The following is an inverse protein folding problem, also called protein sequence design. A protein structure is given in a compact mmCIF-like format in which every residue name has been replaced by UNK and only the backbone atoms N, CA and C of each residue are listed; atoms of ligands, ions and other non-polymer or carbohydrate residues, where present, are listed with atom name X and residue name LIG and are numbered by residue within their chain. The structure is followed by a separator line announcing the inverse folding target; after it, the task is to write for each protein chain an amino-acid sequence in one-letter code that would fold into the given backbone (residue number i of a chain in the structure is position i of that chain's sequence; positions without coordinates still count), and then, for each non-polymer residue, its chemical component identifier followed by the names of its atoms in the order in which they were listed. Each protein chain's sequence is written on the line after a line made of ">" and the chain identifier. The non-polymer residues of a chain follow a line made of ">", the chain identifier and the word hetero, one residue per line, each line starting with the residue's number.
data_IF_649819974295
#
_entry.id   IF_649819974295
#
_cell.length_a   1.000
_cell.length_b   1.000
_cell.length_c   1.000
_cell.angle_alpha   90.00
_cell.angle_beta   90.00
_cell.angle_gamma   90.00
#
_symmetry.space_group_name_H-M   'P 1'
#
loop_
_entity.id
_entity.type
_entity.pdbx_description
1 polymer ?
#
# COMPACT_ATOMS: atom_id res chain seq x y z
N UNK A 1 -20.02 26.99 -39.76
CA UNK A 1 -21.22 26.47 -38.50
C UNK A 1 -21.42 24.89 -39.17
N UNK A 2 -20.60 23.89 -38.47
CA UNK A 2 -20.83 22.71 -38.75
C UNK A 2 -20.18 22.30 -37.08
N UNK A 3 -20.85 21.43 -36.34
CA UNK A 3 -20.63 21.16 -35.13
C UNK A 3 -19.19 19.87 -34.95
N UNK A 4 -18.32 20.99 -33.82
CA UNK A 4 -17.43 19.94 -33.16
C UNK A 4 -17.83 19.18 -32.09
N UNK A 5 -18.16 17.67 -32.61
CA UNK A 5 -18.96 17.09 -31.73
C UNK A 5 -18.15 16.70 -30.78
N UNK A 6 -18.35 17.00 -29.58
CA UNK A 6 -17.04 16.51 -28.58
C UNK A 6 -17.41 14.78 -28.39
N UNK A 7 -16.36 14.04 -28.37
CA UNK A 7 -16.72 12.77 -28.23
C UNK A 7 -17.12 12.50 -26.89
N UNK A 8 -18.45 12.39 -26.65
CA UNK A 8 -18.75 12.09 -25.69
C UNK A 8 -18.20 10.39 -24.87
N UNK A 9 -17.19 10.18 -24.56
CA UNK A 9 -16.99 9.05 -24.30
C UNK A 9 -18.07 7.91 -23.21
N UNK A 10 -18.22 7.17 -24.80
CA UNK A 10 -19.50 6.05 -24.18
C UNK A 10 -18.83 4.77 -23.30
N UNK A 11 -18.76 4.47 -22.11
CA UNK A 11 -18.47 3.18 -21.54
C UNK A 11 -17.66 2.54 -22.56
N UNK A 12 -18.06 1.88 -23.70
CA UNK A 12 -17.38 1.30 -24.49
C UNK A 12 -16.56 1.57 -25.33
N UNK A 13 -16.10 3.10 -25.50
CA UNK A 13 -14.97 3.22 -25.02
C UNK A 13 -14.29 3.87 -24.30
N UNK A 14 -14.03 3.89 -23.33
CA UNK A 14 -13.62 3.85 -21.80
C UNK A 14 -13.05 2.48 -21.74
N UNK A 15 -13.97 1.22 -21.92
CA UNK A 15 -13.41 -0.34 -21.76
C UNK A 15 -12.39 -0.44 -23.00
N UNK A 16 -12.94 0.17 -24.26
CA UNK A 16 -11.81 -0.43 -25.08
C UNK A 16 -10.66 0.37 -24.82
N UNK A 17 -10.31 1.53 -24.44
CA UNK A 17 -9.00 2.23 -24.53
C UNK A 17 -8.69 1.75 -23.60
N UNK A 18 -9.00 1.48 -22.33
CA UNK A 18 -8.76 1.55 -20.87
C UNK A 18 -8.42 0.11 -20.16
N UNK A 19 -8.97 -0.87 -20.59
CA UNK A 19 -9.30 -2.06 -20.06
C UNK A 19 -9.21 -3.55 -21.14
N UNK A 20 -9.49 -2.80 -22.54
CA UNK A 20 -9.50 -4.37 -23.32
C UNK A 20 -9.15 -3.98 -24.40
N UNK A 21 -8.57 -5.04 -25.35
CA UNK A 21 -8.68 -4.68 -26.88
C UNK A 21 -9.95 -5.18 -27.43
N UNK A 22 -10.47 -4.55 -28.25
CA UNK A 22 -11.97 -4.50 -28.94
C UNK A 22 -12.51 -6.33 -29.35
N UNK A 23 -11.02 -6.87 -29.57
CA UNK A 23 -11.18 -8.30 -29.57
C UNK A 23 -11.91 -9.24 -28.39
N UNK A 24 -11.51 -9.09 -27.70
CA UNK A 24 -12.05 -9.44 -26.27
C UNK A 24 -13.55 -8.85 -25.25
N UNK A 25 -13.57 -7.61 -26.21
CA UNK A 25 -15.09 -7.27 -26.27
C UNK A 25 -16.06 -8.14 -26.40
N UNK A 26 -15.54 -8.38 -28.11
CA UNK A 26 -16.78 -9.30 -28.82
C UNK A 26 -16.90 -10.53 -28.28
N UNK A 27 -15.63 -11.00 -27.84
CA UNK A 27 -15.46 -12.37 -27.20
C UNK A 27 -16.75 -13.05 -25.57
N UNK A 28 -16.45 -11.87 -24.76
CA UNK A 28 -16.46 -11.69 -23.67
C UNK A 28 -18.16 -11.41 -23.54
N UNK A 29 -18.62 -10.65 -24.50
CA UNK A 29 -19.65 -9.79 -23.81
C UNK A 29 -20.89 -9.90 -25.04
N UNK A 30 -20.66 -10.51 -26.49
CA UNK A 30 -21.05 -10.85 -27.49
C UNK A 30 -21.39 -12.36 -27.65
N UNK A 31 -20.25 -13.23 -27.63
CA UNK A 31 -19.91 -14.37 -27.33
C UNK A 31 -20.27 -15.45 -26.44
N UNK A 32 -20.09 -14.68 -24.92
CA UNK A 32 -20.50 -15.70 -24.00
C UNK A 32 -19.38 -16.87 -23.98
N UNK A 33 -18.33 -16.85 -24.61
CA UNK A 33 -17.22 -17.65 -24.53
C UNK A 33 -15.94 -17.55 -24.01
N UNK A 34 -15.18 -17.34 -22.49
CA UNK A 34 -14.74 -16.68 -21.49
C UNK A 34 -13.41 -17.89 -22.59
N UNK A 35 -12.24 -17.09 -23.28
CA UNK A 35 -11.39 -17.61 -23.56
C UNK A 35 -9.92 -16.82 -22.59
N UNK A 36 -9.56 -18.40 -22.01
CA UNK A 36 -8.64 -18.42 -20.70
C UNK A 36 -7.64 -16.89 -20.78
N UNK A 37 -7.02 -16.57 -22.37
CA UNK A 37 -6.50 -15.59 -22.31
C UNK A 37 -6.97 -14.18 -22.29
N UNK A 38 -8.32 -13.76 -22.70
CA UNK A 38 -8.70 -12.45 -22.68
C UNK A 38 -9.08 -12.61 -21.42
N UNK A 39 -9.32 -13.49 -20.24
CA UNK A 39 -9.60 -13.05 -19.10
C UNK A 39 -8.51 -12.76 -18.27
N UNK A 40 -7.33 -13.67 -18.38
CA UNK A 40 -6.18 -13.33 -17.89
C UNK A 40 -5.61 -11.44 -18.10
N UNK A 41 -5.91 -11.65 -19.21
CA UNK A 41 -5.42 -9.93 -19.65
C UNK A 41 -6.59 -8.86 -19.17
N UNK A 42 -7.49 -9.18 -18.97
CA UNK A 42 -8.45 -8.45 -18.20
C UNK A 42 -8.37 -8.02 -17.12
N UNK A 43 -7.98 -9.60 -16.11
CA UNK A 43 -7.55 -9.34 -15.07
C UNK A 43 -6.49 -9.12 -14.14
N UNK A 44 -5.02 -8.96 -15.17
CA UNK A 44 -4.05 -8.23 -14.98
C UNK A 44 -4.22 -6.29 -15.33
N UNK A 45 -5.06 -6.08 -16.36
CA UNK A 45 -5.40 -4.71 -16.63
C UNK A 45 -6.01 -4.18 -15.53
N UNK A 46 -6.93 -4.82 -14.78
CA UNK A 46 -8.09 -4.79 -13.42
C UNK A 46 -6.90 -4.66 -12.50
N UNK A 47 -6.41 -5.91 -12.08
CA UNK A 47 -5.38 -5.93 -11.06
C UNK A 47 -4.53 -4.52 -11.09
N UNK A 48 -3.90 -3.99 -11.69
CA UNK A 48 -2.78 -2.84 -11.95
C UNK A 48 -3.58 -1.93 -11.61
N UNK A 49 -4.64 -1.19 -12.43
CA UNK A 49 -5.38 -0.39 -11.67
C UNK A 49 -5.98 -0.64 -10.34
N UNK A 50 -6.28 -1.38 -9.70
CA UNK A 50 -6.42 -1.76 -8.53
C UNK A 50 -5.52 -1.26 -7.52
N UNK A 51 -4.16 -1.78 -8.00
CA UNK A 51 -3.19 -1.60 -6.68
C UNK A 51 -2.82 -0.44 -6.96
N UNK A 52 -2.73 0.43 -8.23
CA UNK A 52 -2.65 2.20 -8.16
C UNK A 52 -3.76 2.49 -7.18
N UNK A 53 -5.05 2.19 -7.13
CA UNK A 53 -5.59 3.11 -6.38
C UNK A 53 -5.65 2.66 -5.15
N UNK A 54 -4.93 1.06 -4.86
CA UNK A 54 -5.15 0.93 -3.13
C UNK A 54 -3.83 1.41 -2.68
N UNK A 55 -2.55 2.13 -3.76
CA UNK A 55 -1.48 2.57 -3.03
C UNK A 55 -1.78 4.11 -2.56
N UNK A 56 -2.89 4.62 -3.10
CA UNK A 56 -2.98 5.99 -3.25
C UNK A 56 -4.22 6.10 -1.86
N UNK A 57 -4.64 5.14 -1.45
CA UNK A 57 -5.50 5.05 -0.82
C UNK A 57 -5.31 4.25 0.86
N UNK A 58 -3.89 3.40 1.04
CA UNK A 58 -4.28 2.47 1.86
C UNK A 58 -4.08 3.31 3.52
N UNK A 59 -3.10 3.96 3.34
CA UNK A 59 -2.77 5.23 4.49
C UNK A 59 -3.72 6.03 4.67
N UNK A 60 -4.37 6.48 3.81
CA UNK A 60 -5.38 7.79 3.91
C UNK A 60 -6.39 7.57 5.38
N UNK A 61 -6.96 6.50 5.30
CA UNK A 61 -8.27 5.92 6.29
C UNK A 61 -7.14 6.14 7.71
N UNK A 62 -6.34 5.20 7.29
CA UNK A 62 -5.31 5.35 9.16
C UNK A 62 -4.99 6.79 9.25
N UNK A 63 -4.53 7.35 8.39
CA UNK A 63 -4.50 9.01 8.69
C UNK A 63 -5.83 9.64 9.08
N UNK A 64 -6.39 9.65 8.54
CA UNK A 64 -7.94 9.98 8.89
C UNK A 64 -8.24 9.53 10.16
N UNK A 65 -8.17 8.98 10.45
CA UNK A 65 -8.77 8.13 11.61
C UNK A 65 -7.69 8.27 13.07
N UNK A 66 -6.85 8.73 12.89
CA UNK A 66 -5.37 9.37 13.82
C UNK A 66 -5.90 10.85 13.73
N UNK A 67 -6.14 11.60 12.99
CA UNK A 67 -6.44 12.89 13.30
C UNK A 67 -7.82 13.14 13.69
N UNK A 68 -8.67 12.77 13.33
CA UNK A 68 -10.53 12.17 13.75
C UNK A 68 -10.05 12.06 15.28
N UNK A 69 -9.74 11.36 15.77
CA UNK A 69 -9.65 10.56 17.41
C UNK A 69 -8.46 10.99 18.31
N UNK A 70 -7.59 12.10 16.98
CA UNK A 70 -6.89 12.79 17.83
C UNK A 70 -5.66 11.98 19.04
N UNK A 71 -5.57 10.77 18.55
CA UNK A 71 -5.02 9.70 19.63
C UNK A 71 -4.07 8.74 18.95
N UNK A 72 -2.66 8.20 18.86
CA UNK A 72 -1.81 6.87 18.52
C UNK A 72 -2.08 6.23 19.18
N UNK A 73 -2.88 5.84 20.37
CA UNK A 73 -3.44 4.70 21.30
C UNK A 73 -3.24 3.29 20.44
N UNK A 74 -2.23 2.49 20.61
CA UNK A 74 -2.41 0.76 19.73
C UNK A 74 -1.26 0.99 18.72
N UNK A 75 -1.24 2.23 18.17
CA UNK A 75 -0.54 2.26 17.21
C UNK A 75 1.20 1.65 17.42
N UNK A 76 1.77 1.04 16.48
CA UNK A 76 3.31 0.43 16.52
C UNK A 76 3.91 1.40 16.04
N UNK A 77 4.89 2.41 16.67
CA UNK A 77 5.92 3.48 16.21
C UNK A 77 7.07 2.34 15.50
N UNK A 78 7.28 1.48 15.58
CA UNK A 78 8.37 0.71 14.93
C UNK A 78 7.72 0.41 13.37
N UNK A 79 6.63 -0.46 13.44
CA UNK A 79 5.68 -0.85 12.21
C UNK A 79 5.74 0.54 11.36
N UNK A 80 5.06 1.52 11.58
CA UNK A 80 5.51 2.80 11.15
C UNK A 80 6.58 3.33 10.37
N UNK A 81 7.98 3.17 11.14
CA UNK A 81 8.84 3.64 10.75
C UNK A 81 9.64 2.55 9.86
N UNK A 82 9.19 1.44 9.79
CA UNK A 82 9.70 0.13 8.98
C UNK A 82 8.65 0.53 7.73
N UNK A 83 7.55 0.91 7.76
CA UNK A 83 6.64 1.00 6.55
C UNK A 83 7.28 2.78 6.07
N UNK A 84 7.69 3.76 6.39
CA UNK A 84 8.10 4.48 5.76
C UNK A 84 9.45 4.77 5.56
N UNK A 85 10.59 3.15 5.93
CA UNK A 85 11.45 2.88 5.48
C UNK A 85 10.92 2.07 3.97
N UNK A 86 10.29 1.21 3.85
CA UNK A 86 9.98 0.81 3.14
C UNK A 86 9.06 1.02 1.54
N UNK A 87 8.80 2.76 2.15
CA UNK A 87 8.19 3.43 1.04
C UNK A 87 9.59 4.48 0.54
N UNK A 88 10.47 4.52 1.40
CA UNK A 88 11.83 5.47 0.90
C UNK A 88 12.75 5.19 -0.23
N UNK A 89 12.73 3.64 0.00
CA UNK A 89 13.51 3.09 -0.87
C UNK A 89 13.07 2.92 -2.69
N UNK A 90 12.17 2.68 -3.01
CA UNK A 90 12.01 2.76 -3.93
C UNK A 90 12.33 4.20 -5.05
N UNK A 91 11.45 5.38 -4.00
CA UNK A 91 11.98 6.40 -4.23
C UNK A 91 13.73 6.71 -4.52
N UNK A 92 14.14 6.46 -3.43
CA UNK A 92 15.43 6.41 -3.22
C UNK A 92 16.23 6.05 -4.98
N UNK A 93 15.97 4.56 -5.06
CA UNK A 93 16.33 3.88 -6.10
C UNK A 93 16.19 4.27 -7.84
N UNK A 94 14.60 5.24 -7.43
CA UNK A 94 14.35 5.77 -8.78
C UNK A 94 14.72 7.40 -9.24
N UNK A 95 15.32 8.08 -8.43
CA UNK A 95 16.11 9.05 -8.17
C UNK A 95 17.20 8.85 -7.99
N UNK A 96 18.15 8.30 -8.08
CA UNK A 96 19.51 7.95 -8.03
C UNK A 96 19.78 7.11 -9.21
N UNK A 97 18.84 6.49 -9.98
CA UNK A 97 18.47 6.41 -11.31
C UNK A 97 17.94 7.05 -12.56
N UNK A 98 17.82 8.33 -12.11
CA UNK A 98 17.18 9.87 -13.31
C UNK A 98 16.26 8.91 -13.54
N UNK A 99 15.53 8.30 -12.98
CA UNK A 99 13.95 7.86 -13.52
C UNK A 99 13.27 8.91 -13.74
N UNK A 100 12.34 9.45 -14.88
CA UNK A 100 11.45 9.83 -14.93
C UNK A 100 10.34 10.34 -14.33
N UNK A 101 9.87 11.61 -13.40
CA UNK A 101 8.87 11.47 -11.91
C UNK A 101 7.57 10.81 -12.27
N UNK A 102 6.96 10.90 -13.54
CA UNK A 102 5.78 10.17 -13.55
C UNK A 102 5.73 9.01 -14.13
N UNK A 103 7.12 8.06 -13.57
CA UNK A 103 7.10 6.74 -13.47
C UNK A 103 6.67 5.87 -11.88
N UNK A 104 7.38 6.99 -11.03
CA UNK A 104 7.62 7.10 -9.63
C UNK A 104 6.58 7.85 -8.64
N UNK A 105 6.24 8.99 -9.74
CA UNK A 105 5.19 9.64 -8.94
C UNK A 105 4.13 9.24 -7.63
N UNK A 106 3.66 8.52 -8.02
CA UNK A 106 2.63 7.59 -7.06
C UNK A 106 3.09 7.31 -6.03
N UNK A 107 5.06 6.64 -5.50
CA UNK A 107 5.31 6.25 -4.84
C UNK A 107 6.27 7.36 -3.87
N UNK A 108 5.79 8.40 -4.46
CA UNK A 108 6.47 10.03 -3.39
C UNK A 108 4.97 10.35 -2.71
N UNK A 109 3.71 10.24 -3.36
CA UNK A 109 2.60 10.26 -2.20
C UNK A 109 2.21 9.11 -1.36
N UNK A 110 2.82 7.80 -1.20
CA UNK A 110 2.56 6.84 -0.35
C UNK A 110 3.94 7.44 0.72
N UNK A 111 4.80 7.53 0.49
CA UNK A 111 6.14 8.07 0.99
C UNK A 111 6.00 9.35 1.83
N UNK A 112 4.91 10.45 1.39
CA UNK A 112 4.37 11.55 2.04
C UNK A 112 3.43 10.90 3.30
N UNK A 113 2.32 9.85 2.60
CA UNK A 113 1.52 9.72 3.56
C UNK A 113 1.72 8.93 4.85
N UNK A 114 2.98 7.76 4.63
CA UNK A 114 3.76 7.26 5.42
C UNK A 114 4.16 8.29 6.46
N UNK A 115 5.19 9.13 6.22
CA UNK A 115 6.05 10.07 6.63
C UNK A 115 4.42 10.73 7.57
N UNK A 116 3.96 11.34 7.65
CA UNK A 116 2.51 11.96 8.15
C UNK A 116 1.66 11.07 9.16
N UNK A 117 1.86 9.77 8.57
CA UNK A 117 1.73 8.78 9.67
C UNK A 117 2.59 8.61 11.20
N UNK A 118 3.93 8.57 10.42
CA UNK A 118 5.00 8.65 11.80
C UNK A 118 4.69 10.08 12.85
N UNK A 119 4.82 11.30 11.68
CA UNK A 119 4.24 12.50 12.76
C UNK A 119 3.37 12.28 13.43
N UNK A 120 2.21 11.90 13.11
CA UNK A 120 1.24 12.02 14.07
C UNK A 120 0.96 10.76 14.77
N UNK A 121 1.77 9.85 15.01
CA UNK A 121 1.88 8.82 15.91
C UNK A 121 3.12 9.74 17.21
N UNK A 122 4.47 10.16 16.45
CA UNK A 122 5.23 10.75 17.66
C UNK A 122 4.31 12.07 18.20
N UNK A 123 3.74 12.91 17.10
CA UNK A 123 3.15 13.82 18.15
C UNK A 123 1.77 13.84 19.02
N UNK A 124 1.21 12.69 18.32
CA UNK A 124 0.00 12.24 20.25
C UNK A 124 0.61 11.89 20.97
N UNK A 125 1.67 11.07 21.02
CA UNK A 125 2.41 9.96 21.93
C UNK A 125 3.64 10.97 22.93
N UNK A 126 4.60 11.97 22.32
CA UNK A 126 4.75 13.09 23.02
C UNK A 126 4.98 14.63 23.14
N UNK A 127 5.29 14.61 21.74
CA UNK A 127 5.66 16.53 21.30
C UNK A 127 5.85 15.89 19.75
N UNK A 128 5.12 17.68 18.93
CA UNK A 128 4.99 17.77 17.62
C UNK A 128 6.83 17.95 17.61
N UNK A 129 7.38 18.68 18.47
CA UNK A 129 8.81 19.38 18.09
C UNK A 129 9.70 17.74 17.76
N UNK A 130 9.73 16.44 18.64
CA UNK A 130 10.44 15.39 18.45
C UNK A 130 9.59 14.76 16.95
N UNK A 131 8.54 14.88 16.38
CA UNK A 131 8.23 13.95 15.22
C UNK A 131 8.73 14.79 14.34
N UNK A 132 8.41 16.55 14.24
CA UNK A 132 9.64 16.96 13.07
C UNK A 132 10.83 16.80 13.19
N UNK A 133 11.39 16.80 14.88
CA UNK A 133 12.84 16.48 14.26
C UNK A 133 13.39 15.25 13.71
N UNK A 134 12.64 14.14 14.14
CA UNK A 134 12.73 12.99 13.62
C UNK A 134 13.17 12.40 12.20
N UNK A 135 11.15 12.79 11.73
CA UNK A 135 11.73 13.42 10.32
C UNK A 135 12.04 13.96 9.23
N UNK A 136 12.59 15.33 10.19
CA UNK A 136 13.79 16.06 9.52
C UNK A 136 15.50 15.23 9.58
N UNK A 137 15.65 14.96 10.85
CA UNK A 137 16.81 13.38 10.63
C UNK A 137 16.76 12.30 9.44
N UNK A 138 15.71 11.71 9.44
CA UNK A 138 15.63 10.69 8.59
C UNK A 138 15.77 11.40 7.02
N UNK A 139 14.64 12.42 6.73
CA UNK A 139 14.83 13.01 5.30
C UNK A 139 16.33 13.32 4.89
N UNK A 140 17.35 14.05 5.77
CA UNK A 140 18.53 14.19 5.55
C UNK A 140 19.45 12.90 5.59
N UNK A 141 19.42 11.92 6.39
CA UNK A 141 20.01 10.59 6.19
C UNK A 141 19.24 9.99 5.30
N UNK A 142 18.24 9.96 4.65
CA UNK A 142 17.59 9.54 2.88
C UNK A 142 18.63 9.80 1.93
N UNK A 143 18.82 11.54 1.79
CA UNK A 143 18.89 12.33 0.89
C UNK A 143 20.86 11.91 1.14
N UNK A 144 21.50 11.99 2.34
CA UNK A 144 22.54 11.78 2.68
C UNK A 144 22.96 10.86 1.52
N UNK A 145 21.89 9.58 2.09
CA UNK A 145 22.25 8.28 1.15
C UNK A 145 22.47 8.13 -0.10
N UNK A 146 21.12 8.34 -1.12
CA UNK A 146 20.89 8.92 -2.06
C UNK A 146 22.12 10.11 -3.28
N UNK A 147 22.85 10.70 -2.34
CA UNK A 147 23.49 11.84 -3.27
C UNK A 147 25.43 10.83 -2.80
N UNK A 148 25.31 9.95 -1.95
CA UNK A 148 26.84 9.70 -1.54
C UNK A 148 26.69 7.66 -1.72
N UNK A 149 25.67 7.67 -1.62
CA UNK A 149 26.18 6.10 -1.55
C UNK A 149 26.48 5.39 -3.05
N UNK A 150 27.19 4.64 -3.12
CA UNK A 150 27.48 3.40 -3.92
C UNK A 150 26.14 3.13 -4.31
N UNK A 151 25.92 3.19 -6.11
CA UNK A 151 24.67 2.29 -7.04
C UNK A 151 24.28 1.17 -6.16
N UNK A 152 25.32 -0.01 -5.80
CA UNK A 152 25.12 -1.20 -5.41
C UNK A 152 24.36 -1.60 -3.78
N UNK A 153 24.90 -0.48 -2.93
CA UNK A 153 24.22 0.04 -1.68
C UNK A 153 22.49 0.30 -1.83
N UNK A 154 22.17 1.45 -3.04
CA UNK A 154 21.00 2.08 -3.12
C UNK A 154 20.09 1.08 -3.94
N UNK A 155 20.84 -0.18 -4.80
CA UNK A 155 19.88 -1.55 -4.55
C UNK A 155 19.89 -2.14 -4.21
N UNK A 156 20.90 -2.72 -3.29
CA UNK A 156 20.36 -3.17 -2.01
C UNK A 156 19.28 -3.05 -0.79
N UNK A 157 19.14 -1.67 -1.00
CA UNK A 157 18.00 -0.81 -0.14
C UNK A 157 16.90 -1.13 -0.40
N UNK A 158 16.41 -1.56 -2.18
CA UNK A 158 15.67 -1.66 -2.76
C UNK A 158 15.23 -2.98 -2.86
N UNK A 159 15.96 -3.73 -2.89
CA UNK A 159 15.33 -5.01 -2.31
C UNK A 159 14.71 -5.57 -0.52
N UNK A 160 15.56 -4.52 -0.34
CA UNK A 160 15.34 -5.17 1.18
C UNK A 160 14.01 -4.02 1.28
N UNK A 161 13.27 -3.42 0.84
CA UNK A 161 11.90 -2.86 0.97
C UNK A 161 10.90 -3.83 1.36
N UNK A 162 10.55 -4.65 0.58
CA UNK A 162 9.50 -5.71 0.77
C UNK A 162 9.84 -6.08 2.09
N UNK A 163 11.04 -6.60 2.47
CA UNK A 163 11.37 -7.26 3.80
C UNK A 163 11.11 -6.30 4.85
N UNK A 164 11.14 -4.75 4.83
CA UNK A 164 10.69 -4.23 6.22
C UNK A 164 9.18 -3.90 5.95
N UNK A 165 8.60 -3.72 4.75
CA UNK A 165 7.38 -4.14 4.76
C UNK A 165 6.69 -4.89 4.99
N UNK A 166 6.68 -6.21 5.28
CA UNK A 166 6.47 -7.54 5.73
C UNK A 166 6.81 -7.60 7.38
N UNK A 167 7.99 -6.65 7.71
CA UNK A 167 8.22 -6.85 9.30
C UNK A 167 7.35 -5.91 9.54
N UNK A 168 7.03 -4.67 9.31
CA UNK A 168 6.23 -3.58 9.37
C UNK A 168 4.67 -4.27 10.31
N UNK A 169 4.34 -5.21 9.57
CA UNK A 169 3.05 -5.87 9.70
C UNK A 169 3.28 -6.69 10.66
N UNK A 170 4.31 -7.49 10.94
CA UNK A 170 4.39 -8.40 11.95
C UNK A 170 4.63 -7.47 13.51
N UNK A 171 5.45 -6.40 13.34
CA UNK A 171 5.54 -5.40 14.48
C UNK A 171 4.18 -4.79 15.06
N UNK A 172 3.48 -4.67 14.32
CA UNK A 172 1.93 -3.92 14.08
C UNK A 172 1.20 -5.27 14.74
N UNK A 173 1.22 -6.47 14.47
CA UNK A 173 0.49 -7.61 14.71
C UNK A 173 0.89 -8.04 16.12
N UNK A 174 2.19 -8.01 16.44
CA UNK A 174 2.85 -8.48 17.62
C UNK A 174 2.26 -7.30 18.70
N UNK A 175 1.94 -5.97 18.26
CA UNK A 175 1.90 -4.59 19.41
C UNK A 175 0.20 -5.09 19.31
N UNK A 176 -0.64 -5.35 18.61
CA UNK A 176 -2.07 -5.51 18.75
C UNK A 176 -1.98 -6.07 19.93
N UNK A 177 -1.54 -7.88 19.48
CA UNK A 177 -1.60 -8.93 20.43
C UNK A 177 -1.48 -8.63 21.94
N UNK A 178 -0.03 -8.11 21.82
CA UNK A 178 0.31 -7.36 23.46
C UNK A 178 -0.34 -6.49 24.22
N UNK A 179 -0.72 -5.60 23.18
CA UNK A 179 -1.85 -4.60 24.24
C UNK A 179 -3.39 -5.28 24.12
N UNK A 180 -3.50 -6.36 23.72
CA UNK A 180 -5.16 -7.05 23.75
C UNK A 180 -6.36 -6.15 22.80
N UNK A 181 -5.68 -5.32 22.33
CA UNK A 181 -6.67 -4.62 21.63
C UNK A 181 -6.20 -3.74 20.17
N UNK A 182 -6.79 -3.60 19.39
CA UNK A 182 -6.00 -2.61 17.77
C UNK A 182 -6.13 -1.47 18.05
N UNK A 183 -6.92 -0.65 19.28
CA UNK A 183 -6.49 0.42 19.50
C UNK A 183 -6.78 1.85 18.22
N UNK A 184 -6.39 2.45 17.54
CA UNK A 184 -6.85 3.50 16.91
C UNK A 184 -5.98 3.01 14.98
N UNK A 185 -5.64 2.03 14.61
CA UNK A 185 -5.47 0.42 13.71
C UNK A 185 -7.08 0.93 12.59
N UNK A 186 -7.01 1.30 11.70
CA UNK A 186 -8.01 1.53 10.80
C UNK A 186 -8.45 0.13 10.14
N UNK A 187 -10.03 -0.26 10.57
CA UNK A 187 -10.30 -1.56 9.81
C UNK A 187 -10.41 -1.01 7.83
N UNK A 188 -10.43 0.09 7.42
CA UNK A 188 -10.22 -0.14 6.21
C UNK A 188 -8.86 -0.13 5.54
N UNK A 189 -7.82 0.70 6.59
CA UNK A 189 -6.69 0.58 5.95
C UNK A 189 -6.08 -1.37 5.53
N UNK A 190 -6.59 -1.47 6.82
CA UNK A 190 -5.85 -2.85 6.37
C UNK A 190 -6.77 -3.92 6.25
N UNK A 191 -8.08 -3.68 5.70
CA UNK A 191 -8.27 -4.58 4.04
C UNK A 191 -8.03 -3.80 2.97
N UNK A 192 -7.83 -2.81 2.71
CA UNK A 192 -6.60 -1.90 1.72
C UNK A 192 -5.37 -2.75 1.37
N UNK A 193 -4.61 -2.71 2.35
CA UNK A 193 -3.46 -3.59 2.85
C UNK A 193 -3.62 -4.86 2.33
N UNK A 194 -4.27 -5.97 2.71
CA UNK A 194 -4.80 -6.82 2.64
C UNK A 194 -4.73 -7.29 0.88
N UNK A 195 -6.07 -6.35 0.16
CA UNK A 195 -6.28 -6.24 -1.16
C UNK A 195 -5.06 -5.82 -1.94
N UNK A 196 -4.51 -5.05 -1.54
CA UNK A 196 -3.26 -4.69 -2.10
C UNK A 196 -1.51 -5.88 -2.14
N UNK A 197 -1.78 -6.71 -0.90
CA UNK A 197 -0.88 -7.93 -0.89
C UNK A 197 -1.26 -9.08 -1.50
N UNK A 198 -2.53 -9.06 -1.80
CA UNK A 198 -3.23 -10.43 -2.51
C UNK A 198 -2.92 -9.89 -3.99
N UNK A 199 -3.21 -8.80 -4.38
CA UNK A 199 -2.80 -8.48 -5.88
C UNK A 199 -1.58 -8.35 -6.18
N UNK A 200 -0.56 -8.07 -5.52
CA UNK A 200 0.83 -8.25 -5.77
C UNK A 200 1.57 -9.78 -5.68
N UNK A 201 0.44 -10.70 -5.00
CA UNK A 201 0.89 -11.85 -5.13
C UNK A 201 0.36 -12.64 -6.66
N UNK A 202 -0.92 -12.13 -6.86
CA UNK A 202 -1.40 -12.55 -8.29
C UNK A 202 -0.24 -12.22 -9.16
N UNK A 203 0.16 -10.60 -9.47
CA UNK A 203 0.91 -10.47 -10.05
C UNK A 203 2.18 -11.11 -10.17
N UNK A 204 3.04 -11.57 -8.80
CA UNK A 204 4.00 -12.10 -8.90
C UNK A 204 4.16 -13.55 -9.33
N UNK A 205 2.90 -14.19 -9.12
CA UNK A 205 2.61 -15.11 -10.05
C UNK A 205 2.57 -15.62 -11.55
N UNK A 206 1.97 -14.52 -11.70
CA UNK A 206 1.81 -14.28 -13.55
C UNK A 206 3.27 -13.86 -13.78
N UNK A 207 4.27 -13.12 -13.42
CA UNK A 207 5.18 -12.71 -14.08
C UNK A 207 6.07 -14.07 -13.89
N UNK A 208 6.09 -15.02 -13.07
CA UNK A 208 6.45 -15.96 -13.07
C UNK A 208 8.01 -15.58 -12.44
N UNK A 209 7.95 -15.02 -11.32
CA UNK A 209 9.14 -14.41 -10.19
C UNK A 209 9.73 -15.82 -9.61
N UNK A 210 10.57 -15.52 -9.05
CA UNK A 210 11.17 -16.47 -8.53
C UNK A 210 10.47 -16.53 -7.26
N UNK A 211 11.08 -18.08 -6.80
CA UNK A 211 10.24 -18.78 -5.51
C UNK A 211 10.38 -17.81 -4.17
N UNK A 212 11.20 -16.93 -4.23
CA UNK A 212 11.78 -16.65 -2.53
C UNK A 212 10.57 -15.13 -2.84
N UNK A 213 10.66 -14.72 -4.06
CA UNK A 213 10.09 -13.09 -4.08
C UNK A 213 8.49 -13.67 -3.78
N UNK A 214 7.73 -15.07 -4.03
CA UNK A 214 6.56 -15.29 -4.12
C UNK A 214 6.30 -15.86 -2.60
N UNK A 215 7.23 -16.16 -2.08
CA UNK A 215 6.53 -16.78 -0.44
C UNK A 215 6.57 -15.18 -0.15
N UNK A 216 7.87 -14.54 -0.30
CA UNK A 216 7.39 -13.18 0.81
C UNK A 216 6.14 -12.45 0.17
N UNK A 217 5.29 -12.25 -0.44
CA UNK A 217 4.38 -12.06 -0.87
C UNK A 217 3.12 -12.65 -0.33
N UNK A 218 3.56 -13.89 -0.63
CA UNK A 218 2.30 -14.72 -0.12
C UNK A 218 2.36 -14.62 1.99
N UNK A 219 3.67 -14.38 2.56
CA UNK A 219 3.66 -14.33 4.09
C UNK A 219 3.07 -12.78 4.11
N UNK A 220 3.41 -11.71 3.32
CA UNK A 220 2.47 -10.22 3.42
C UNK A 220 1.32 -10.52 3.65
N UNK A 221 0.01 -11.20 2.69
CA UNK A 221 -0.88 -11.45 2.66
C UNK A 221 -1.33 -12.14 3.60
N UNK A 222 -0.95 -13.52 4.56
CA UNK A 222 -0.71 -13.91 5.70
C UNK A 222 -1.12 -12.99 7.02
N UNK A 223 0.25 -12.26 6.81
CA UNK A 223 -0.05 -11.17 8.38
C UNK A 223 -0.66 -9.86 8.10
N UNK A 224 -1.27 -9.78 6.66
CA UNK A 224 -2.60 -8.93 6.50
C UNK A 224 -3.73 -9.79 6.98
N UNK A 225 -3.95 -10.66 6.49
CA UNK A 225 -4.86 -11.76 7.15
C UNK A 225 -5.05 -11.70 8.45
N UNK A 226 -4.05 -11.86 9.56
CA UNK A 226 -4.05 -11.64 11.16
C UNK A 226 -3.90 -10.50 11.69
N UNK A 227 -3.90 -9.13 11.18
CA UNK A 227 -4.11 -8.09 11.30
C UNK A 227 -6.09 -7.88 11.08
N UNK A 228 -6.05 -8.51 10.07
CA UNK A 228 -7.73 -8.12 9.80
C UNK A 228 -8.94 -8.97 10.60
N UNK A 229 -7.88 -10.30 11.45
CA UNK A 229 -8.53 -11.40 12.49
C UNK A 229 -8.53 -10.55 13.66
N UNK A 230 -7.33 -9.75 14.10
CA UNK A 230 -7.01 -9.21 15.24
C UNK A 230 -8.44 -7.84 15.14
N UNK A 231 -8.72 -7.25 14.63
CA UNK A 231 -9.40 -6.43 14.34
C UNK A 231 -10.72 -6.83 14.55
N UNK A 232 -11.14 -8.04 14.40
CA UNK A 232 -12.25 -8.79 14.22
C UNK A 232 -12.80 -8.98 15.50
N UNK A 233 -11.95 -10.16 16.05
CA UNK A 233 -11.90 -10.72 17.09
C UNK A 233 -11.76 -9.49 18.51
N UNK A 234 -10.68 -8.18 18.38
CA UNK A 234 -10.87 -7.55 19.82
C UNK A 234 -12.25 -6.79 19.39
N UNK A 235 -12.70 -6.45 18.31
CA UNK A 235 -13.80 -5.65 18.54
C UNK A 235 -14.91 -6.39 18.85
N UNK A 236 -14.96 -7.70 18.39
CA UNK A 236 -16.04 -8.71 19.02
C UNK A 236 -16.23 -8.56 20.52
N UNK A 237 -15.10 -8.77 20.63
CA UNK A 237 -14.79 -8.81 22.50
C UNK A 237 -15.03 -7.70 23.12
N UNK A 238 -15.13 -6.09 22.60
CA UNK A 238 -15.60 -4.80 23.33
C UNK A 238 -17.10 -5.33 23.41
N UNK A 239 -17.34 -5.34 22.04
CA UNK A 239 -18.94 -5.27 22.25
C UNK A 239 -20.19 -6.04 23.16
N UNK A 240 -18.53 -7.92 23.17
CA UNK A 240 -19.48 -8.37 24.12
C UNK A 240 -19.63 -7.95 25.74
N UNK A 241 -18.36 -7.41 25.95
CA UNK A 241 -17.86 -6.88 27.32
C UNK A 241 -19.25 -5.54 27.61
N UNK A 242 -19.12 -4.48 26.39
CA UNK A 242 -20.64 -3.51 26.52
C UNK A 242 -21.60 -3.87 26.81
N UNK A 243 -22.49 -5.52 26.29
CA UNK A 243 -23.45 -6.02 26.37
C UNK A 243 -23.57 -6.63 27.10
N UNK A 244 -22.77 -6.90 28.60
CA UNK A 244 -23.20 -7.66 29.55
C UNK A 244 -22.93 -6.56 30.69
N UNK A 245 -22.62 -5.44 30.66
CA UNK A 245 -22.22 -4.47 31.71
C UNK A 245 -23.52 -3.26 31.48
#
# INVERSE_FOLDING_TARGET
>A
RAGRSRPTMTIKGFLITFLMPEKCYETFFVDLHPHVACLTFVLEKTFGFWILLDLLLEQLPQLLKILWRRSSAGLSLTSALLQLHACSCPVLHAAANSLPLYSWGERLLTLAQAAAVVFLIVHYRSDTVKGLWLLSAYSVAMFLLGSYAAPAVISLLHETSLAAFIASKGFQARTNHVNGHTGQLSSVSVLLSWAGSLGLTFIALQERESLPSIAAHILSTCLSCVLMAQIYCYRNRKHVLKNRN
#
